data_IF_109652436928
#
_entry.id   IF_109652436928
#
_cell.length_a   1.000
_cell.length_b   1.000
_cell.length_c   1.000
_cell.angle_alpha   90.00
_cell.angle_beta   90.00
_cell.angle_gamma   90.00
#
_symmetry.space_group_name_H-M   'P 1'
#
loop_
_entity.id
_entity.type
_entity.pdbx_description
1 polymer ?
#
# COMPACT_ATOMS: atom_id res chain seq x y z
N UNK A 1 -17.24 -30.33 -23.87
CA UNK A 1 -16.15 -31.02 -23.46
C UNK A 1 -15.48 -31.00 -22.29
N UNK A 2 -14.99 -31.68 -21.27
CA UNK A 2 -13.82 -31.33 -20.09
C UNK A 2 -12.76 -30.17 -20.67
N UNK A 3 -12.76 -29.52 -19.63
CA UNK A 3 -10.90 -28.77 -20.32
C UNK A 3 -10.31 -29.84 -20.29
N UNK A 4 -9.13 -29.99 -21.25
CA UNK A 4 -8.02 -31.01 -21.07
C UNK A 4 -7.44 -30.48 -19.77
N UNK A 5 -6.96 -31.16 -19.27
CA UNK A 5 -6.05 -31.35 -17.69
C UNK A 5 -4.94 -30.30 -18.16
N UNK A 6 -4.72 -29.03 -17.22
CA UNK A 6 -3.53 -28.57 -17.12
C UNK A 6 -2.20 -28.96 -17.85
N UNK A 7 -1.27 -30.33 -17.57
CA UNK A 7 -0.72 -31.60 -17.79
C UNK A 7 -0.71 -31.57 -19.36
N UNK A 8 -2.10 -32.13 -19.62
CA UNK A 8 -2.41 -32.17 -21.16
C UNK A 8 -2.02 -31.31 -21.90
N UNK A 9 -2.21 -29.80 -22.01
CA UNK A 9 -2.00 -28.37 -22.63
C UNK A 9 -0.31 -28.34 -22.63
N UNK A 10 0.14 -28.70 -21.03
CA UNK A 10 1.48 -28.05 -21.47
C UNK A 10 2.48 -29.34 -21.91
N UNK A 11 2.20 -30.91 -22.01
CA UNK A 11 2.57 -31.49 -22.59
C UNK A 11 2.51 -31.48 -24.42
N UNK A 12 1.26 -30.73 -25.04
CA UNK A 12 1.02 -30.48 -26.40
C UNK A 12 1.85 -29.16 -26.70
N UNK A 13 1.89 -28.53 -25.18
CA UNK A 13 3.40 -26.86 -25.71
C UNK A 13 4.73 -27.44 -25.90
N UNK A 14 4.99 -28.33 -25.29
CA UNK A 14 6.15 -28.82 -24.92
C UNK A 14 7.93 -28.16 -25.85
N UNK A 15 7.18 -28.48 -26.66
CA UNK A 15 7.82 -28.11 -28.50
C UNK A 15 7.70 -26.55 -28.98
N UNK A 16 6.57 -25.58 -28.01
CA UNK A 16 6.27 -24.42 -28.45
C UNK A 16 7.34 -23.55 -27.47
N UNK A 17 7.29 -22.46 -28.64
CA UNK A 17 8.20 -21.04 -28.10
C UNK A 17 7.43 -20.58 -27.04
N UNK A 18 6.11 -20.36 -26.98
CA UNK A 18 5.22 -19.56 -27.02
C UNK A 18 4.00 -20.32 -25.90
N UNK A 19 3.65 -19.95 -24.94
CA UNK A 19 2.45 -20.57 -23.89
C UNK A 19 1.47 -19.47 -23.59
N UNK A 20 0.14 -19.98 -23.74
CA UNK A 20 -1.01 -19.11 -23.40
C UNK A 20 -1.73 -20.22 -23.00
N UNK A 21 -1.96 -20.29 -21.75
CA UNK A 21 -2.93 -20.42 -20.61
C UNK A 21 -3.88 -19.43 -19.84
N UNK A 22 -4.39 -18.46 -20.77
CA UNK A 22 -5.33 -17.43 -19.96
C UNK A 22 -6.47 -18.12 -19.77
N UNK A 23 -7.18 -17.45 -18.45
CA UNK A 23 -8.37 -17.79 -18.26
C UNK A 23 -8.40 -19.13 -17.77
N UNK A 24 -7.32 -20.07 -17.82
CA UNK A 24 -7.44 -21.92 -17.08
C UNK A 24 -7.98 -21.49 -16.09
N UNK A 25 -8.13 -20.63 -14.70
CA UNK A 25 -8.68 -20.65 -13.36
C UNK A 25 -7.56 -21.72 -12.88
N UNK A 26 -5.96 -21.46 -12.77
CA UNK A 26 -4.40 -21.80 -12.44
C UNK A 26 -4.79 -22.30 -11.00
N UNK A 27 -5.09 -20.76 -10.65
CA UNK A 27 -4.63 -20.28 -9.44
C UNK A 27 -3.23 -20.70 -8.71
N UNK A 28 -3.07 -20.46 -7.45
CA UNK A 28 -1.70 -20.72 -7.04
C UNK A 28 -0.99 -21.90 -7.02
N UNK A 29 -2.20 -22.91 -6.60
CA UNK A 29 -1.51 -24.55 -6.91
C UNK A 29 -0.94 -24.74 -8.49
N UNK A 30 -1.62 -24.70 -8.92
CA UNK A 30 -1.39 -24.74 -10.61
C UNK A 30 -0.01 -23.91 -10.77
N UNK A 31 0.35 -22.95 -10.22
CA UNK A 31 1.92 -22.33 -10.67
C UNK A 31 3.04 -23.21 -10.18
N UNK A 32 2.88 -23.52 -9.36
CA UNK A 32 4.14 -25.04 -9.37
C UNK A 32 4.00 -26.26 -10.32
N UNK A 33 2.86 -26.27 -11.19
CA UNK A 33 3.25 -27.22 -12.26
C UNK A 33 3.45 -26.09 -13.58
N UNK A 34 2.85 -25.07 -13.73
CA UNK A 34 3.85 -24.21 -14.65
C UNK A 34 5.59 -23.80 -14.18
N UNK A 35 5.51 -23.99 -13.42
CA UNK A 35 6.97 -23.37 -12.53
C UNK A 35 7.84 -24.59 -12.53
N UNK A 36 7.01 -26.12 -12.26
CA UNK A 36 7.99 -27.62 -13.12
C UNK A 36 8.32 -27.57 -14.93
N UNK A 37 6.97 -26.86 -15.67
CA UNK A 37 7.33 -26.89 -16.68
C UNK A 37 8.54 -25.80 -17.13
N UNK A 38 8.19 -24.41 -16.75
CA UNK A 38 9.91 -23.91 -17.05
C UNK A 38 10.86 -23.59 -16.73
N UNK A 39 10.79 -24.72 -16.14
CA UNK A 39 12.55 -25.79 -15.96
C UNK A 39 12.83 -26.36 -16.74
N UNK A 40 11.44 -27.54 -17.08
CA UNK A 40 12.11 -28.35 -18.15
C UNK A 40 11.97 -27.84 -19.63
N UNK A 41 10.97 -26.60 -20.06
CA UNK A 41 11.28 -26.41 -21.43
C UNK A 41 12.20 -25.27 -21.29
N UNK A 42 13.04 -25.73 -22.25
CA UNK A 42 14.28 -24.36 -22.83
C UNK A 42 13.90 -23.63 -23.79
N UNK A 43 12.94 -24.01 -24.55
CA UNK A 43 12.60 -23.13 -25.75
C UNK A 43 11.12 -22.13 -25.59
N UNK A 44 10.93 -21.81 -24.33
CA UNK A 44 10.12 -21.00 -23.68
C UNK A 44 10.25 -19.45 -24.08
N UNK A 45 10.08 -18.92 -24.69
CA UNK A 45 10.13 -17.33 -24.75
C UNK A 45 8.99 -16.37 -24.15
N UNK A 46 7.70 -16.85 -24.76
CA UNK A 46 7.21 -16.38 -24.17
C UNK A 46 5.78 -16.93 -23.42
N UNK A 47 5.07 -16.25 -22.26
CA UNK A 47 4.12 -16.44 -21.46
C UNK A 47 2.88 -15.88 -21.16
N UNK A 48 1.43 -16.25 -21.46
CA UNK A 48 0.29 -15.54 -21.05
C UNK A 48 -0.39 -16.19 -20.17
N UNK A 49 0.06 -15.79 -18.77
CA UNK A 49 -1.22 -16.07 -17.55
C UNK A 49 -2.30 -15.52 -17.24
N UNK A 50 -2.53 -14.22 -18.19
CA UNK A 50 -3.97 -13.76 -17.86
C UNK A 50 -5.40 -14.33 -16.88
N UNK A 51 -5.72 -13.67 -16.08
CA UNK A 51 -7.02 -14.33 -15.73
C UNK A 51 -7.04 -15.44 -14.64
N UNK A 52 -5.54 -15.64 -14.27
CA UNK A 52 -6.25 -17.00 -13.56
C UNK A 52 -6.14 -17.00 -11.75
N UNK A 53 -6.35 -16.07 -11.44
CA UNK A 53 -6.28 -15.63 -9.89
C UNK A 53 -5.45 -16.22 -9.44
N UNK A 54 -4.34 -16.22 -9.72
CA UNK A 54 -2.94 -15.85 -8.90
C UNK A 54 -2.56 -15.00 -8.35
N UNK A 55 -2.10 -15.09 -7.13
CA UNK A 55 -1.98 -14.24 -5.78
C UNK A 55 -0.51 -14.12 -5.83
N UNK A 56 -0.03 -13.62 -4.26
CA UNK A 56 1.10 -13.54 -3.86
C UNK A 56 2.07 -15.02 -4.09
N UNK A 57 1.26 -16.06 -3.26
CA UNK A 57 1.90 -17.07 -3.19
C UNK A 57 2.37 -18.36 -4.22
N UNK A 58 1.44 -18.13 -5.62
CA UNK A 58 1.96 -18.50 -6.96
C UNK A 58 2.28 -18.14 -7.01
N UNK A 59 2.67 -16.58 -7.76
CA UNK A 59 3.98 -15.42 -7.89
C UNK A 59 5.29 -16.23 -7.23
N UNK A 60 5.46 -16.31 -5.82
CA UNK A 60 6.79 -16.77 -5.71
C UNK A 60 7.16 -17.72 -5.98
N UNK A 61 6.39 -18.49 -6.11
CA UNK A 61 6.80 -20.27 -7.44
C UNK A 61 7.19 -19.68 -8.24
N UNK A 62 6.06 -18.70 -9.49
CA UNK A 62 6.60 -18.49 -10.48
C UNK A 62 8.03 -17.97 -10.44
N UNK A 63 8.49 -16.79 -9.71
CA UNK A 63 9.62 -16.14 -9.46
C UNK A 63 10.93 -17.17 -9.60
N UNK A 64 10.54 -18.15 -8.36
CA UNK A 64 11.69 -18.79 -8.19
C UNK A 64 12.02 -19.82 -9.65
N UNK A 65 11.07 -19.86 -10.72
CA UNK A 65 11.40 -20.33 -12.34
C UNK A 65 11.56 -19.79 -12.91
N UNK A 66 11.38 -18.43 -12.82
CA UNK A 66 11.80 -17.57 -13.40
C UNK A 66 13.48 -17.39 -13.01
N UNK A 67 14.03 -17.75 -11.89
CA UNK A 67 15.18 -17.53 -11.57
C UNK A 67 15.92 -18.61 -11.73
N UNK A 68 15.50 -20.30 -12.05
CA UNK A 68 16.28 -21.50 -12.41
C UNK A 68 15.82 -21.71 -14.00
N UNK A 69 15.03 -21.28 -14.08
CA UNK A 69 14.68 -21.80 -16.30
C UNK A 69 14.23 -20.46 -17.12
N UNK A 70 14.51 -19.83 -16.22
CA UNK A 70 14.15 -18.32 -17.29
C UNK A 70 14.78 -18.07 -17.89
N UNK A 71 16.02 -18.26 -18.52
CA UNK A 71 17.05 -17.23 -19.39
C UNK A 71 16.79 -17.36 -20.76
N UNK A 72 15.73 -18.10 -21.11
CA UNK A 72 15.50 -17.63 -22.08
C UNK A 72 14.03 -17.07 -22.45
N UNK A 73 13.53 -17.03 -21.74
CA UNK A 73 12.14 -16.14 -21.79
C UNK A 73 12.10 -14.27 -21.87
N UNK A 74 11.42 -13.88 -23.07
CA UNK A 74 11.19 -12.33 -23.52
C UNK A 74 10.11 -11.81 -22.77
N UNK A 75 9.16 -12.38 -22.80
CA UNK A 75 7.83 -12.07 -22.49
C UNK A 75 6.99 -12.61 -21.44
N UNK A 76 6.41 -11.99 -20.43
CA UNK A 76 5.32 -12.44 -19.04
C UNK A 76 4.87 -11.48 -18.85
N UNK A 77 3.41 -12.17 -19.45
CA UNK A 77 1.76 -11.48 -19.02
C UNK A 77 0.86 -12.00 -17.88
N UNK A 78 0.95 -11.36 -16.95
CA UNK A 78 0.35 -11.30 -15.95
C UNK A 78 -0.97 -10.63 -15.85
N UNK A 79 -1.48 -9.99 -16.54
CA UNK A 79 -2.62 -9.04 -16.45
C UNK A 79 -3.52 -9.37 -15.89
N UNK A 80 -4.91 -9.03 -15.14
CA UNK A 80 -5.37 -9.65 -14.71
C UNK A 80 -5.87 -10.68 -13.83
N UNK A 81 -4.86 -10.40 -12.87
CA UNK A 81 -4.22 -11.63 -11.92
C UNK A 81 -4.80 -10.72 -10.18
N UNK A 82 -4.55 -11.56 -8.96
CA UNK A 82 -4.38 -10.79 -7.95
C UNK A 82 -2.83 -10.47 -6.82
N UNK A 83 -1.90 -10.81 -7.61
CA UNK A 83 -0.73 -10.65 -7.50
C UNK A 83 -0.35 -9.55 -6.23
N UNK A 84 -1.27 -8.55 -6.17
CA UNK A 84 -0.95 -7.16 -5.22
C UNK A 84 -1.71 -8.06 -4.01
N UNK A 85 -2.57 -8.81 -3.79
CA UNK A 85 -2.98 -9.31 -2.73
C UNK A 85 -2.10 -8.92 -1.65
N UNK A 86 -0.63 -8.86 -1.54
CA UNK A 86 0.61 -9.23 -0.34
C UNK A 86 1.68 -8.79 -0.93
N UNK A 87 2.36 -7.84 -0.99
CA UNK A 87 3.72 -7.20 -1.30
C UNK A 87 4.73 -8.29 -1.13
N UNK A 88 4.75 -9.80 -0.37
CA UNK A 88 5.76 -10.43 -0.52
C UNK A 88 5.98 -11.46 -2.27
N UNK A 89 4.68 -11.31 -2.58
CA UNK A 89 5.29 -11.86 -4.21
C UNK A 89 5.67 -11.56 -4.81
N UNK A 90 5.29 -9.60 -5.28
CA UNK A 90 5.86 -8.42 -5.87
C UNK A 90 6.99 -8.36 -5.72
N UNK A 91 7.61 -8.21 -4.37
CA UNK A 91 8.97 -8.41 -4.01
C UNK A 91 9.64 -9.90 -4.36
N UNK A 92 9.27 -10.88 -4.15
CA UNK A 92 9.61 -12.21 -4.99
C UNK A 92 10.20 -12.24 -6.61
N UNK A 93 9.20 -11.52 -7.09
CA UNK A 93 9.21 -11.38 -8.24
C UNK A 93 10.53 -9.81 -8.93
N UNK A 94 10.65 -9.34 -7.87
CA UNK A 94 11.14 -7.71 -8.16
C UNK A 94 12.67 -8.62 -8.08
N UNK A 95 13.31 -9.13 -6.44
CA UNK A 95 14.29 -8.99 -6.53
C UNK A 95 14.93 -10.30 -7.36
N UNK A 96 13.88 -11.48 -8.00
CA UNK A 96 14.31 -12.25 -9.57
C UNK A 96 14.21 -11.50 -10.66
N UNK A 97 13.76 -10.30 -11.01
CA UNK A 97 14.00 -9.60 -12.06
C UNK A 97 15.19 -8.48 -12.07
N UNK A 98 15.73 -8.03 -10.74
CA UNK A 98 16.91 -7.25 -10.99
C UNK A 98 17.98 -8.09 -11.46
N UNK A 99 18.21 -9.11 -11.28
CA UNK A 99 19.10 -10.24 -11.83
C UNK A 99 18.56 -10.68 -13.18
N UNK A 100 17.99 -10.64 -13.70
CA UNK A 100 17.23 -11.04 -14.99
C UNK A 100 17.92 -10.31 -16.11
N UNK A 101 18.04 -11.29 -17.19
CA UNK A 101 19.04 -10.92 -18.57
C UNK A 101 18.31 -10.92 -19.78
N UNK A 102 17.17 -11.65 -19.43
CA UNK A 102 16.13 -12.47 -20.67
C UNK A 102 15.13 -11.93 -20.71
N UNK A 103 14.26 -11.16 -19.63
CA UNK A 103 13.05 -10.54 -19.96
C UNK A 103 12.90 -8.96 -20.81
N UNK A 104 12.55 -8.77 -21.43
CA UNK A 104 12.57 -7.70 -22.26
C UNK A 104 10.68 -6.97 -22.10
N UNK A 105 9.90 -8.24 -22.02
CA UNK A 105 8.54 -7.53 -21.26
C UNK A 105 8.04 -7.48 -20.77
N UNK A 106 7.16 -7.12 -19.83
CA UNK A 106 6.39 -7.56 -18.65
C UNK A 106 5.43 -6.47 -18.22
N UNK A 107 3.85 -7.46 -18.53
CA UNK A 107 2.47 -6.77 -18.33
C UNK A 107 1.92 -7.39 -16.83
N UNK A 108 1.58 -6.00 -16.15
CA UNK A 108 1.47 -6.64 -14.69
C UNK A 108 0.12 -5.87 -14.48
N UNK A 109 -0.75 -5.80 -15.59
CA UNK A 109 -2.01 -4.79 -15.85
C UNK A 109 -3.20 -5.64 -15.03
N UNK A 110 -4.12 -4.64 -14.07
CA UNK A 110 -4.83 -4.75 -13.19
C UNK A 110 -4.44 -6.01 -12.35
N UNK A 111 -3.84 -5.95 -11.51
CA UNK A 111 -3.37 -6.41 -9.90
C UNK A 111 -3.31 -6.49 -9.04
N UNK A 112 -3.65 -5.23 -8.53
CA UNK A 112 -4.31 -4.87 -7.45
C UNK A 112 -2.87 -4.41 -6.42
N UNK A 113 -1.70 -4.16 -7.43
CA UNK A 113 -0.65 -3.67 -6.69
C UNK A 113 -0.63 -1.69 -5.85
N UNK A 114 -0.34 -1.90 -4.68
CA UNK A 114 -0.64 -0.64 -3.70
C UNK A 114 0.65 0.26 -3.79
N UNK A 115 0.82 0.96 -2.87
CA UNK A 115 2.06 1.79 -2.40
C UNK A 115 3.46 1.15 -2.52
N UNK A 116 3.15 0.06 -1.13
CA UNK A 116 4.03 -0.94 -0.27
C UNK A 116 5.03 -1.28 -1.56
N UNK A 117 4.11 -1.68 -2.60
CA UNK A 117 4.63 -2.85 -3.96
C UNK A 117 5.78 -1.82 -4.76
N UNK A 118 5.43 0.01 -4.98
CA UNK A 118 5.93 0.54 -5.36
C UNK A 118 7.67 0.90 -5.30
N UNK A 119 8.08 0.50 -4.24
CA UNK A 119 9.36 0.41 -3.63
C UNK A 119 9.91 -0.79 -4.28
N UNK A 120 9.43 -1.69 -4.02
CA UNK A 120 10.25 -3.15 -4.78
C UNK A 120 10.42 -3.07 -6.17
N UNK A 121 9.28 -2.02 -7.39
CA UNK A 121 9.13 -2.40 -8.31
C UNK A 121 10.33 -1.04 -9.21
N UNK A 122 10.57 -0.23 -8.00
CA UNK A 122 11.70 1.07 -8.54
C UNK A 122 12.94 0.66 -8.30
N UNK A 123 13.15 -0.13 -7.07
CA UNK A 123 14.96 -0.84 -7.14
C UNK A 123 14.64 -1.85 -8.39
N UNK A 124 13.80 -2.61 -8.54
CA UNK A 124 13.93 -3.74 -9.58
C UNK A 124 13.87 -2.79 -10.78
N UNK A 125 13.52 -1.72 -11.14
CA UNK A 125 13.69 -0.90 -12.43
C UNK A 125 15.05 -0.10 -12.59
N UNK A 126 15.51 0.11 -10.97
CA UNK A 126 16.52 0.73 -10.92
C UNK A 126 17.94 -0.39 -11.27
N UNK A 127 17.90 -1.57 -10.96
CA UNK A 127 19.14 -1.97 -11.37
C UNK A 127 18.74 -3.20 -12.64
N UNK A 128 17.56 -3.25 -13.42
CA UNK A 128 17.61 -4.17 -14.58
C UNK A 128 17.91 -3.14 -15.61
N UNK A 129 18.67 -4.25 -16.16
CA UNK A 129 19.32 -3.30 -17.68
C UNK A 129 18.58 -3.83 -18.73
N UNK A 130 17.90 -4.84 -18.84
CA UNK A 130 17.15 -5.47 -20.01
C UNK A 130 15.74 -5.55 -20.24
N UNK A 131 14.78 -5.44 -19.07
CA UNK A 131 13.47 -4.57 -19.52
C UNK A 131 13.67 -3.40 -20.71
N UNK A 132 12.79 -3.58 -21.69
CA UNK A 132 12.19 -2.49 -22.26
C UNK A 132 10.64 -1.74 -22.66
N UNK A 133 10.26 -3.00 -21.99
CA UNK A 133 8.56 -2.66 -22.24
C UNK A 133 7.96 -2.95 -20.46
N UNK A 134 7.42 -2.37 -20.04
CA UNK A 134 6.66 -2.50 -18.75
C UNK A 134 5.25 -2.04 -18.82
N UNK A 135 4.19 -2.39 -18.29
CA UNK A 135 2.94 -2.16 -17.99
C UNK A 135 2.34 -2.61 -16.78
N UNK A 136 2.24 -1.10 -16.36
CA UNK A 136 1.72 -1.51 -14.77
C UNK A 136 0.20 -0.72 -14.57
N UNK A 137 0.03 -0.50 -16.10
CA UNK A 137 -1.87 0.03 -15.45
C UNK A 137 -2.54 -0.57 -14.92
N UNK A 138 -3.38 0.02 -14.30
CA UNK A 138 -5.03 -0.20 -13.91
C UNK A 138 -4.27 -1.02 -12.33
N UNK A 139 -3.71 -0.38 -11.52
CA UNK A 139 -3.51 -0.74 -10.08
C UNK A 139 -3.34 0.49 -9.01
N UNK A 140 -3.06 0.00 -7.82
CA UNK A 140 -3.29 1.17 -7.41
C UNK A 140 -1.79 1.82 -6.13
N UNK A 141 -1.39 2.27 -7.10
CA UNK A 141 0.46 2.64 -6.74
C UNK A 141 0.45 3.77 -5.76
N UNK A 142 -0.73 5.03 -5.60
CA UNK A 142 -1.20 6.01 -5.75
C UNK A 142 0.02 7.17 -5.71
N UNK A 143 -0.36 8.37 -5.22
CA UNK A 143 0.75 9.57 -5.77
C UNK A 143 2.20 9.68 -4.63
N UNK A 144 2.39 8.73 -3.46
CA UNK A 144 3.70 8.74 -2.74
C UNK A 144 4.37 7.03 -3.61
N UNK A 145 4.02 6.26 -4.21
CA UNK A 145 4.07 4.97 -5.11
C UNK A 145 4.76 5.76 -6.33
N UNK A 146 3.75 6.90 -7.14
CA UNK A 146 4.59 7.66 -8.13
C UNK A 146 5.26 8.20 -7.83
N UNK A 147 5.85 8.82 -7.05
CA UNK A 147 7.21 9.56 -6.54
C UNK A 147 8.47 8.62 -5.83
N UNK A 148 8.08 7.57 -5.84
CA UNK A 148 9.45 7.00 -5.51
C UNK A 148 9.87 5.68 -6.72
N UNK A 149 8.83 5.60 -7.94
CA UNK A 149 8.51 5.00 -8.81
C UNK A 149 9.58 6.32 -9.90
N UNK A 150 9.12 7.39 -9.10
CA UNK A 150 10.12 8.21 -10.52
C UNK A 150 11.30 8.68 -9.99
N UNK A 151 11.66 8.36 -8.95
CA UNK A 151 13.15 8.58 -8.15
C UNK A 151 14.22 7.41 -8.70
N UNK A 152 13.41 6.46 -8.92
CA UNK A 152 14.48 4.93 -9.24
C UNK A 152 14.29 5.43 -10.85
N UNK A 153 13.42 5.81 -11.46
CA UNK A 153 13.48 5.73 -12.93
C UNK A 153 14.30 6.69 -13.83
N UNK A 154 15.09 7.52 -12.55
CA UNK A 154 16.08 8.72 -13.11
C UNK A 154 17.48 7.95 -13.70
N UNK A 155 17.53 6.16 -12.55
CA UNK A 155 18.80 6.13 -12.70
C UNK A 155 18.82 4.78 -14.01
N UNK A 156 17.54 4.47 -14.38
CA UNK A 156 17.53 3.68 -15.62
C UNK A 156 17.85 4.32 -17.27
N UNK A 157 18.45 3.41 -17.60
CA UNK A 157 18.66 3.39 -19.52
C UNK A 157 17.78 2.23 -19.99
N UNK A 158 17.23 1.59 -19.58
CA UNK A 158 17.02 0.19 -20.45
C UNK A 158 15.35 0.71 -21.25
N UNK A 159 14.84 0.78 -20.08
CA UNK A 159 13.01 1.03 -19.65
C UNK A 159 13.02 1.91 -21.23
N UNK A 160 12.00 1.66 -22.36
CA UNK A 160 11.72 2.52 -23.07
C UNK A 160 10.11 3.01 -23.34
N UNK A 161 9.32 2.05 -22.64
CA UNK A 161 7.94 2.29 -22.60
C UNK A 161 7.40 2.05 -21.56
N UNK A 162 6.69 2.55 -20.59
CA UNK A 162 6.16 2.02 -19.26
C UNK A 162 4.97 2.88 -19.25
N UNK A 163 3.78 1.92 -19.28
CA UNK A 163 2.16 2.29 -19.35
C UNK A 163 1.88 2.32 -17.79
N UNK A 164 1.56 3.45 -17.32
CA UNK A 164 1.13 3.72 -15.83
C UNK A 164 0.03 4.07 -15.80
N UNK A 165 -1.22 3.90 -16.79
CA UNK A 165 -2.44 4.88 -16.88
C UNK A 165 -3.61 4.23 -15.90
N UNK A 166 -4.18 4.96 -15.16
CA UNK A 166 -4.71 4.50 -14.24
C UNK A 166 -4.44 3.81 -12.85
N UNK A 167 -3.65 4.30 -12.43
CA UNK A 167 -2.59 4.26 -11.19
C UNK A 167 -2.64 5.14 -9.85
N UNK A 168 -3.43 6.23 -10.22
CA UNK A 168 -3.53 7.14 -9.01
C UNK A 168 -2.27 8.51 -8.67
N UNK A 169 -1.81 8.17 -9.91
CA UNK A 169 -0.27 8.98 -9.46
C UNK A 169 -0.33 10.29 -10.08
N UNK A 170 0.13 11.15 -9.34
CA UNK A 170 0.06 12.76 -9.69
C UNK A 170 0.06 13.08 -11.43
N UNK A 171 -0.25 13.97 -12.27
CA UNK A 171 0.16 14.04 -13.13
C UNK A 171 1.59 14.60 -13.50
N UNK A 172 1.88 15.55 -12.74
CA UNK A 172 2.97 16.06 -13.15
C UNK A 172 4.38 14.83 -13.18
N UNK A 173 4.09 13.94 -12.31
CA UNK A 173 5.35 12.69 -11.88
C UNK A 173 4.92 11.96 -13.57
N UNK A 174 3.70 11.40 -13.77
CA UNK A 174 3.44 10.70 -15.02
C UNK A 174 4.54 11.76 -16.10
N UNK A 175 4.15 12.99 -16.16
CA UNK A 175 5.36 13.88 -17.33
C UNK A 175 6.85 13.37 -17.26
N UNK A 176 7.16 13.58 -15.81
CA UNK A 176 8.78 13.19 -15.71
C UNK A 176 8.84 12.13 -15.79
N UNK A 177 8.53 11.15 -15.71
CA UNK A 177 8.47 9.87 -16.01
C UNK A 177 8.86 9.53 -17.86
N UNK A 178 7.24 10.25 -18.36
CA UNK A 178 7.41 10.28 -19.52
C UNK A 178 8.57 10.31 -20.39
N UNK A 179 9.73 11.69 -19.82
CA UNK A 179 10.32 12.16 -20.27
C UNK A 179 11.67 11.81 -20.12
N UNK A 180 11.80 11.11 -19.15
CA UNK A 180 12.42 9.62 -18.93
C UNK A 180 12.54 8.74 -19.82
N UNK A 181 11.63 8.17 -20.14
CA UNK A 181 10.97 7.05 -21.01
C UNK A 181 11.48 7.49 -22.60
N UNK A 182 11.07 8.60 -22.80
CA UNK A 182 11.03 9.55 -24.20
C UNK A 182 13.20 10.12 -24.50
N UNK A 183 13.75 9.92 -23.07
CA UNK A 183 15.36 9.79 -23.41
C UNK A 183 15.95 8.75 -23.80
N UNK A 184 15.30 7.71 -22.64
CA UNK A 184 15.98 6.52 -22.95
C UNK A 184 15.74 5.67 -24.67
N UNK A 185 14.44 6.02 -25.11
CA UNK A 185 14.10 5.72 -26.30
C UNK A 185 15.11 6.30 -27.11
N UNK A 186 15.47 7.93 -27.24
CA UNK A 186 16.88 8.16 -28.38
C UNK A 186 17.95 7.75 -28.01
N UNK A 187 18.62 6.97 -26.83
CA UNK A 187 19.59 6.39 -26.05
C UNK A 187 19.63 4.60 -27.06
N UNK A 188 18.26 4.30 -27.23
CA UNK A 188 17.99 2.86 -27.47
C UNK A 188 18.49 2.29 -29.15
N UNK A 189 19.14 1.74 -29.49
CA UNK A 189 19.61 1.18 -30.50
C UNK A 189 18.62 0.39 -31.62
N UNK A 190 18.54 1.11 -33.17
CA UNK A 190 17.19 1.15 -33.67
C UNK A 190 16.39 -0.51 -34.30
N UNK A 191 16.07 -1.18 -32.99
CA UNK A 191 15.56 -2.41 -32.82
C UNK A 191 14.36 -2.89 -31.71
N UNK A 192 14.66 -1.58 -30.62
CA UNK A 192 13.81 -1.86 -29.44
C UNK A 192 12.05 -1.51 -29.75
N UNK A 193 11.84 -0.51 -31.52
CA UNK A 193 10.67 0.19 -31.32
C UNK A 193 9.68 -0.40 -31.50
N UNK A 194 9.62 -2.33 -31.90
CA UNK A 194 8.30 -2.78 -32.75
C UNK A 194 7.52 -3.74 -31.56
N UNK A 195 6.80 -3.32 -30.55
CA UNK A 195 5.31 -3.65 -30.63
C UNK A 195 4.42 -3.07 -30.51
N UNK A 196 4.04 -3.04 -32.06
CA UNK A 196 2.74 -2.59 -32.11
C UNK A 196 1.51 -3.86 -32.03
N UNK A 197 0.87 -3.21 -30.85
CA UNK A 197 -0.19 -4.02 -30.43
C UNK A 197 -1.60 -4.01 -31.69
N UNK A 198 -2.11 -5.03 -31.79
CA UNK A 198 -3.01 -5.31 -33.05
C UNK A 198 -4.24 -4.62 -33.24
N UNK A 199 -4.41 -3.99 -34.26
CA UNK A 199 -5.26 -2.70 -34.42
C UNK A 199 -6.62 -3.01 -34.86
N UNK A 200 -7.18 -3.65 -34.20
CA UNK A 200 -8.97 -3.84 -34.70
C UNK A 200 -10.10 -4.36 -33.28
N UNK A 201 -10.84 -4.42 -33.40
CA UNK A 201 -11.62 -3.48 -33.89
C UNK A 201 -12.98 -2.85 -33.05
N UNK A 202 -13.43 -1.46 -32.95
CA UNK A 202 -14.13 -0.55 -33.88
C UNK A 202 -13.61 0.97 -34.29
N UNK A 203 -14.30 1.89 -34.44
CA UNK A 203 -13.85 3.09 -34.82
C UNK A 203 -14.47 4.10 -33.39
N UNK A 204 -13.98 4.83 -33.40
CA UNK A 204 -14.75 6.57 -33.08
C UNK A 204 -13.73 7.93 -33.50
N UNK A 205 -13.83 8.87 -34.62
CA UNK A 205 -13.25 9.79 -35.18
C UNK A 205 -12.70 10.86 -34.26
N UNK A 206 -11.58 11.41 -35.38
CA UNK A 206 -10.58 12.49 -34.76
C UNK A 206 -11.32 13.48 -34.42
N UNK A 207 -11.66 14.47 -33.56
CA UNK A 207 -11.65 16.30 -33.40
C UNK A 207 -10.84 16.84 -32.55
N UNK A 208 -10.07 17.39 -33.10
CA UNK A 208 -8.97 18.52 -32.68
C UNK A 208 -10.06 19.72 -32.99
N UNK A 209 -10.14 20.71 -32.40
CA UNK A 209 -10.52 22.34 -32.48
C UNK A 209 -11.38 22.95 -31.54
N UNK A 210 -10.70 23.89 -30.65
CA UNK A 210 -11.28 25.32 -30.03
C UNK A 210 -11.87 26.45 -31.17
N UNK A 211 -12.35 27.50 -30.82
CA UNK A 211 -12.11 28.20 -29.34
C UNK A 211 -13.82 29.27 -29.76
N UNK A 212 -14.17 29.83 -29.03
CA UNK A 212 -14.78 31.07 -29.00
C UNK A 212 -15.89 30.80 -27.99
N UNK A 213 -17.04 32.01 -27.68
CA UNK A 213 -17.25 33.64 -27.96
C UNK A 213 -16.24 34.12 -26.46
N UNK A 214 -16.42 35.14 -27.08
CA UNK A 214 -15.68 36.09 -26.05
C UNK A 214 -16.53 37.30 -25.23
N UNK A 215 -16.52 38.11 -23.93
CA UNK A 215 -16.82 39.40 -23.26
C UNK A 215 -16.06 39.47 -22.29
N UNK A 216 -14.69 40.28 -22.31
CA UNK A 216 -14.29 41.78 -22.61
C UNK A 216 -14.05 42.58 -21.19
N UNK A 217 -12.90 42.76 -20.94
CA UNK A 217 -12.81 43.65 -20.08
C UNK A 217 -13.27 44.40 -19.18
N UNK A 218 -12.46 44.94 -18.00
CA UNK A 218 -11.34 45.85 -17.80
C UNK A 218 -10.61 45.13 -16.67
N UNK A 219 -9.42 45.58 -16.47
CA UNK A 219 -8.05 46.45 -16.53
C UNK A 219 -7.97 47.14 -15.66
N UNK A 220 -7.33 47.32 -14.56
CA UNK A 220 -5.46 47.23 -14.69
C UNK A 220 -5.91 47.20 -12.81
N UNK A 221 -4.76 46.85 -11.76
CA UNK A 221 -3.33 46.28 -12.62
C UNK A 221 -2.30 46.24 -11.52
N UNK A 222 -0.90 45.51 -11.33
CA UNK A 222 -0.06 45.63 -10.73
C UNK A 222 0.37 46.48 -9.10
N UNK A 223 0.49 45.74 -8.12
CA UNK A 223 1.94 45.23 -7.94
C UNK A 223 1.85 44.42 -6.80
N UNK A 224 2.83 43.52 -7.11
CA UNK A 224 3.95 43.03 -6.33
C UNK A 224 4.32 43.42 -4.69
N UNK A 225 4.69 42.26 -3.97
CA UNK A 225 5.29 42.26 -2.30
C UNK A 225 4.41 41.26 -1.90
N UNK A 226 5.30 40.02 -2.12
CA UNK A 226 6.39 39.24 -1.37
C UNK A 226 5.87 39.04 0.14
N UNK A 227 6.34 37.77 0.69
CA UNK A 227 6.55 36.96 1.99
C UNK A 227 6.11 37.41 3.21
N UNK A 228 5.37 36.42 4.12
CA UNK A 228 5.40 35.79 5.08
C UNK A 228 6.13 36.33 6.08
N UNK A 229 5.52 36.27 7.35
CA UNK A 229 6.07 35.29 8.68
C UNK A 229 4.67 35.12 9.90
N UNK A 230 4.88 34.37 10.07
CA UNK A 230 4.78 34.11 11.73
C UNK A 230 5.40 34.41 13.26
N UNK A 231 4.13 34.75 13.73
CA UNK A 231 4.55 34.77 15.05
C UNK A 231 5.42 35.26 16.04
N UNK A 232 4.95 35.52 17.69
CA UNK A 232 5.73 35.73 18.81
C UNK A 232 5.62 37.77 19.63
N UNK A 233 5.40 37.42 20.48
CA UNK A 233 5.48 38.65 21.62
C UNK A 233 3.92 38.75 21.94
N UNK A 234 3.35 38.49 23.24
CA UNK A 234 4.20 38.02 24.80
C UNK A 234 5.13 39.79 25.17
N UNK A 235 4.46 39.73 26.29
CA UNK A 235 4.97 40.72 27.47
C UNK A 235 4.97 42.41 26.23
N UNK A 236 3.66 43.00 26.69
CA UNK A 236 4.13 44.59 27.22
C UNK A 236 3.32 44.50 29.15
N UNK A 237 4.02 45.24 29.26
CA UNK A 237 3.27 45.35 30.84
C UNK A 237 3.61 47.16 31.11
N UNK A 238 3.16 47.28 31.81
CA UNK A 238 3.57 49.21 32.52
C UNK A 238 2.36 50.30 31.07
N UNK A 239 1.42 50.96 31.90
CA UNK A 239 0.52 52.02 30.64
C UNK A 239 -0.56 52.05 31.42
N UNK A 240 0.04 53.16 32.70
CA UNK A 240 -1.02 53.85 33.39
C UNK A 240 -2.73 53.85 33.06
N UNK A 241 -3.74 53.13 33.61
CA UNK A 241 -5.21 53.30 33.93
C UNK A 241 -4.58 54.96 34.35
N UNK A 242 -5.64 55.95 33.49
CA UNK A 242 -5.79 57.61 34.48
C UNK A 242 -6.63 56.85 35.41
N UNK A 243 -6.90 56.86 36.57
CA UNK A 243 -7.49 57.47 37.53
C UNK A 243 -8.47 58.09 37.63
N UNK A 244 -9.62 58.61 37.29
CA UNK A 244 -10.30 58.88 36.42
C UNK A 244 -11.31 59.52 37.86
N UNK A 245 -10.81 60.29 38.88
CA UNK A 245 -11.41 60.60 40.33
C UNK A 245 -12.80 60.49 39.92
N UNK A 246 -13.44 59.87 41.29
CA UNK A 246 -14.81 60.32 41.71
C UNK A 246 -15.82 61.91 41.34
N UNK A 247 -16.09 62.23 40.23
CA UNK A 247 -16.65 63.32 39.49
C UNK A 247 -17.04 64.25 41.04
N UNK A 248 -17.11 65.08 41.40
CA UNK A 248 -18.04 65.87 42.41
C UNK A 248 -18.86 65.31 42.78
N UNK A 249 -19.47 64.74 43.57
CA UNK A 249 -20.86 65.24 43.83
C UNK A 249 -21.11 66.45 44.09
N UNK A 250 -22.25 67.02 43.26
CA UNK A 250 -23.02 68.29 43.08
C UNK A 250 -22.48 69.05 44.39
N UNK A 251 -22.61 69.85 44.85
CA UNK A 251 -22.58 70.68 45.35
C UNK A 251 -24.00 71.06 46.21
N UNK A 252 -24.36 70.75 47.28
CA UNK A 252 -25.85 70.77 47.88
C UNK A 252 -25.76 72.44 47.93
N UNK A 253 -26.94 72.54 46.88
CA UNK A 253 -27.77 73.94 46.34
C UNK A 253 -28.20 74.53 47.49
N UNK A 254 -27.33 75.54 48.33
CA UNK A 254 -28.12 76.31 49.39
C UNK A 254 -29.23 76.87 49.22
N UNK A 255 -30.73 75.72 49.08
CA UNK A 255 -31.79 76.06 48.85
C UNK A 255 -32.64 77.56 49.61
N UNK A 256 -31.84 77.28 51.06
CA UNK A 256 -32.33 78.50 51.86
C UNK A 256 -32.26 79.81 51.06
N UNK A 257 -31.16 79.87 50.68
CA UNK A 257 -30.63 81.36 50.31
C UNK A 257 -31.72 82.14 49.08
N UNK A 258 -31.90 80.96 48.14
CA UNK A 258 -32.68 81.57 47.39
C UNK A 258 -34.25 81.73 46.98
N UNK A 259 -34.15 80.64 48.20
CA UNK A 259 -35.89 80.42 48.89
C UNK A 259 -36.10 81.59 49.70
N UNK A 260 -35.52 82.24 50.50
CA UNK A 260 -35.56 83.56 51.44
C UNK A 260 -35.76 84.57 50.40
N UNK A 261 -34.97 84.46 49.03
CA UNK A 261 -35.34 86.19 48.00
C UNK A 261 -36.10 86.11 47.25
N UNK A 262 -36.66 84.44 46.93
CA UNK A 262 -38.11 84.58 46.46
C UNK A 262 -39.44 84.52 46.79
N UNK A 263 -39.21 84.38 48.50
CA UNK A 263 -40.44 84.63 49.62
C UNK A 263 -40.83 85.96 49.90
N UNK A 264 -39.44 86.41 50.14
CA UNK A 264 -38.98 88.03 50.26
C UNK A 264 -39.15 89.38 49.22
N UNK A 265 -39.62 88.77 47.93
CA UNK A 265 -40.29 89.74 47.12
C UNK A 265 -41.14 89.44 46.29
N UNK A 266 -42.16 88.38 46.80
CA UNK A 266 -43.36 88.27 46.54
C UNK A 266 -44.39 89.19 46.94
N UNK A 267 -43.65 90.32 47.56
CA UNK A 267 -44.75 91.34 48.45
C UNK A 267 -44.66 92.48 47.69
N UNK A 268 -44.15 92.83 46.61
CA UNK A 268 -43.22 94.40 46.34
C UNK A 268 -44.24 93.80 44.68
N UNK A 269 -45.12 94.82 44.59
CA UNK A 269 -45.87 94.55 43.48
C UNK A 269 -44.89 95.32 42.16
N UNK A 270 -44.15 94.85 41.48
CA UNK A 270 -44.00 95.44 39.86
C UNK A 270 -43.03 95.92 39.41
N UNK A 271 -41.64 96.45 39.09
CA UNK A 271 -40.88 96.45 38.07
C UNK A 271 -40.36 95.59 37.05
N UNK A 272 -39.50 96.55 35.93
CA UNK A 272 -38.94 95.77 35.28
C UNK A 272 -37.71 95.28 35.14
N UNK A 273 -37.25 95.30 36.13
CA UNK A 273 -35.90 94.61 36.90
C UNK A 273 -36.38 93.11 37.31
N UNK A 274 -37.29 92.71 38.04
CA UNK A 274 -37.85 91.50 38.21
C UNK A 274 -38.17 90.73 37.06
N UNK A 275 -38.78 91.26 35.85
CA UNK A 275 -38.76 90.61 34.66
C UNK A 275 -37.32 89.97 34.21
N UNK A 276 -36.18 90.92 34.56
CA UNK A 276 -35.14 90.48 34.01
C UNK A 276 -34.18 89.51 34.77
N UNK A 277 -34.77 89.93 36.41
CA UNK A 277 -34.20 88.74 36.95
C UNK A 277 -34.88 87.40 36.91
N UNK A 278 -36.12 87.15 37.01
CA UNK A 278 -37.09 86.25 36.57
C UNK A 278 -36.62 85.75 35.01
N UNK A 279 -36.03 86.32 33.81
CA UNK A 279 -35.40 86.10 32.65
C UNK A 279 -33.86 85.16 33.10
N UNK A 280 -33.12 85.94 33.40
CA UNK A 280 -32.22 84.97 34.00
C UNK A 280 -32.12 83.81 34.73
N UNK A 281 -32.94 83.96 35.83
CA UNK A 281 -33.22 82.74 36.47
C UNK A 281 -33.99 81.42 35.18
N UNK A 282 -34.72 81.90 34.66
CA UNK A 282 -35.07 80.70 33.64
C UNK A 282 -34.07 80.42 32.78
N UNK A 283 -33.58 80.85 32.10
CA UNK A 283 -32.36 80.72 31.47
C UNK A 283 -31.23 80.06 32.02
N UNK A 284 -31.01 79.98 33.44
CA UNK A 284 -30.14 79.19 34.35
C UNK A 284 -30.91 77.71 34.30
N UNK A 285 -32.18 77.79 34.67
CA UNK A 285 -32.78 77.12 34.91
C UNK A 285 -32.89 75.91 33.39
N UNK A 286 -33.16 76.61 32.30
CA UNK A 286 -32.88 75.22 30.93
C UNK A 286 -31.71 75.31 31.17
N UNK A 287 -30.52 75.69 30.99
CA UNK A 287 -29.45 75.07 31.03
C UNK A 287 -28.84 74.08 32.20
N UNK A 288 -29.57 74.42 33.36
CA UNK A 288 -29.65 73.01 34.39
C UNK A 288 -30.29 71.90 34.00
N UNK A 289 -31.43 72.37 33.20
CA UNK A 289 -32.32 70.97 32.81
C UNK A 289 -31.45 70.57 31.36
N UNK A 290 -30.96 71.15 30.31
CA UNK A 290 -30.01 70.95 29.18
C UNK A 290 -28.84 69.79 29.93
N UNK A 291 -28.22 70.38 30.83
CA UNK A 291 -27.34 69.55 31.34
C UNK A 291 -27.72 68.29 32.32
N UNK A 292 -28.64 67.97 32.78
CA UNK A 292 -29.15 66.53 33.50
C UNK A 292 -29.61 66.35 32.43
N UNK A 293 -30.24 66.31 31.39
CA UNK A 293 -30.79 65.26 30.15
C UNK A 293 -29.55 65.23 29.58
N UNK A 294 -28.34 66.11 29.68
CA UNK A 294 -26.82 65.31 28.64
C UNK A 294 -26.80 64.41 29.69
N UNK A 295 -26.06 64.73 31.13
CA UNK A 295 -26.30 63.83 32.03
C UNK A 295 -26.79 62.20 31.89
N UNK A 296 -27.97 62.47 31.60
CA UNK A 296 -28.70 61.28 31.67
C UNK A 296 -28.77 60.48 30.38
N UNK A 297 -28.31 61.04 29.43
CA UNK A 297 -27.70 60.42 28.34
C UNK A 297 -26.24 59.59 28.57
N UNK A 298 -25.69 60.55 29.11
CA UNK A 298 -24.22 59.86 29.69
C UNK A 298 -24.31 58.55 29.86
N UNK A 299 -25.60 58.42 31.63
CA UNK A 299 -25.36 57.32 32.30
C UNK A 299 -26.04 56.44 31.39
N UNK A 300 -27.09 56.57 30.32
CA UNK A 300 -27.99 55.72 29.68
C UNK A 300 -26.75 54.84 29.07
N UNK A 301 -25.65 55.71 28.14
CA UNK A 301 -24.91 55.21 26.98
C UNK A 301 -23.55 54.60 27.78
N UNK A 302 -23.58 54.86 29.12
CA UNK A 302 -22.76 53.97 29.69
C UNK A 302 -23.42 52.55 30.46
N UNK A 303 -24.09 52.82 31.44
CA UNK A 303 -24.98 51.28 31.50
C UNK A 303 -25.26 50.52 30.32
N UNK A 304 -25.76 50.81 29.11
CA UNK A 304 -25.62 49.93 27.82
C UNK A 304 -24.29 49.64 27.33
N UNK A 305 -23.20 50.14 27.78
CA UNK A 305 -21.96 49.86 26.99
C UNK A 305 -21.15 48.72 28.03
N UNK A 306 -22.13 48.72 29.08
CA UNK A 306 -21.46 47.44 30.82
C UNK A 306 -22.77 46.84 30.57
N UNK A 307 -23.53 46.59 29.78
CA UNK A 307 -24.80 45.68 28.94
C UNK A 307 -23.93 44.81 28.14
N UNK A 308 -23.36 45.48 27.28
CA UNK A 308 -22.63 44.78 26.40
C UNK A 308 -21.15 44.40 26.52
N UNK A 309 -21.05 45.04 27.35
CA UNK A 309 -19.39 44.00 28.00
C UNK A 309 -19.27 42.83 29.02
N UNK A 310 -20.73 42.91 29.79
CA UNK A 310 -20.80 42.23 30.62
C UNK A 310 -21.54 40.94 29.94
N UNK A 311 -22.87 41.16 29.39
CA UNK A 311 -23.21 40.17 28.22
C UNK A 311 -22.09 39.16 27.05
N UNK A 312 -20.97 39.74 26.35
CA UNK A 312 -20.45 40.07 26.03
C UNK A 312 -18.74 38.81 26.20
N UNK A 313 -18.83 39.03 27.56
CA UNK A 313 -18.00 38.44 28.59
C UNK A 313 -18.56 36.84 29.01
N UNK A 314 -20.02 36.77 29.51
CA UNK A 314 -20.74 35.56 29.52
C UNK A 314 -20.89 34.77 28.28
N UNK A 315 -21.15 35.49 27.01
CA UNK A 315 -21.54 34.56 25.98
C UNK A 315 -20.05 34.09 25.59
N UNK A 316 -18.97 34.63 25.89
CA UNK A 316 -18.02 34.14 25.84
C UNK A 316 -17.87 32.84 26.22
N UNK A 317 -17.66 33.12 27.77
CA UNK A 317 -17.93 32.26 29.05
C UNK A 317 -18.39 31.11 28.51
N UNK A 318 -19.72 31.16 28.54
CA UNK A 318 -20.44 29.81 28.22
C UNK A 318 -20.36 29.41 26.57
N UNK A 319 -19.12 29.92 26.12
CA UNK A 319 -18.73 29.11 24.69
C UNK A 319 -17.62 28.44 25.15
N UNK A 320 -16.90 28.53 25.52
CA UNK A 320 -15.41 27.89 26.11
C UNK A 320 -16.16 26.86 27.11
N UNK A 321 -16.86 26.89 27.79
CA UNK A 321 -17.75 26.17 28.98
C UNK A 321 -18.42 24.79 28.06
N UNK A 322 -19.08 25.19 26.92
CA UNK A 322 -19.17 24.13 25.73
C UNK A 322 -18.24 23.37 25.26
N UNK A 323 -17.41 23.92 24.58
CA UNK A 323 -16.31 24.06 24.00
C UNK A 323 -15.74 22.89 24.80
N UNK A 324 -15.21 22.81 26.21
CA UNK A 324 -15.00 22.12 27.19
C UNK A 324 -15.21 20.78 27.40
N UNK A 325 -17.02 20.90 27.57
CA UNK A 325 -17.70 20.02 27.56
C UNK A 325 -17.76 18.38 26.26
N UNK A 326 -17.32 19.49 25.73
CA UNK A 326 -17.64 18.39 24.07
C UNK A 326 -16.01 18.19 23.74
N UNK A 327 -14.86 18.78 24.15
CA UNK A 327 -13.55 17.74 24.26
C UNK A 327 -13.68 16.96 25.37
N UNK A 328 -14.34 17.22 27.03
CA UNK A 328 -14.38 16.35 27.03
C UNK A 328 -14.93 14.77 26.79
N UNK A 329 -16.07 14.97 26.24
CA UNK A 329 -17.15 14.12 25.36
C UNK A 329 -16.01 13.49 24.87
N UNK A 330 -15.50 14.08 23.87
CA UNK A 330 -14.81 13.32 22.72
C UNK A 330 -13.20 12.62 23.47
N UNK A 331 -12.97 13.16 24.40
CA UNK A 331 -11.48 12.50 25.09
C UNK A 331 -11.83 11.44 25.82
N UNK A 332 -13.15 11.03 26.61
CA UNK A 332 -13.90 9.99 26.98
C UNK A 332 -14.37 8.80 26.04
N UNK A 333 -14.77 9.43 24.75
CA UNK A 333 -15.12 8.46 23.88
C UNK A 333 -13.59 7.82 23.03
N UNK A 334 -12.68 8.37 23.09
CA UNK A 334 -11.67 8.17 22.37
C UNK A 334 -10.59 6.99 23.53
N UNK A 335 -11.06 7.51 24.81
CA UNK A 335 -10.53 6.70 25.93
C UNK A 335 -11.17 5.41 26.31
N UNK A 336 -12.59 5.47 25.76
CA UNK A 336 -13.29 4.10 25.60
C UNK A 336 -12.84 3.12 24.53
N UNK A 337 -12.54 3.48 23.26
CA UNK A 337 -12.31 3.37 21.96
C UNK A 337 -10.91 2.36 22.36
N UNK A 338 -10.04 3.65 23.14
CA UNK A 338 -8.55 2.48 22.94
C UNK A 338 -8.71 1.84 24.15
N UNK A 339 -9.29 1.61 25.04
CA UNK A 339 -9.19 0.64 26.53
C UNK A 339 -10.02 -0.86 25.54
N UNK A 340 -10.91 -0.93 24.74
CA UNK A 340 -11.75 -2.07 24.09
C UNK A 340 -10.85 -2.19 22.91
N UNK A 341 -9.64 -1.77 22.37
CA UNK A 341 -8.56 -1.92 21.52
C UNK A 341 -7.54 -2.75 22.09
N UNK A 342 -7.41 -2.17 23.58
CA UNK A 342 -6.22 -2.65 24.20
C UNK A 342 -6.88 -4.49 25.05
N UNK A 343 -8.75 -4.26 25.23
CA UNK A 343 -8.88 -5.96 25.61
C UNK A 343 -8.88 -6.68 24.11
N UNK A 344 -8.93 -6.55 22.67
CA UNK A 344 -8.60 -6.94 21.97
C UNK A 344 -7.26 -7.43 21.67
N UNK A 345 -6.36 -6.98 21.53
CA UNK A 345 -4.87 -6.72 21.50
C UNK A 345 -4.43 -7.97 22.58
N UNK A 346 -4.97 -7.99 23.65
CA UNK A 346 -4.50 -8.49 24.59
C UNK A 346 -5.19 -9.78 24.35
N UNK A 347 -6.62 -10.03 24.03
CA UNK A 347 -6.94 -11.30 23.45
C UNK A 347 -6.55 -11.93 22.33
N UNK A 348 -5.92 -11.29 21.39
CA UNK A 348 -5.32 -11.29 20.48
C UNK A 348 -3.67 -12.39 20.52
N UNK A 349 -3.44 -11.37 21.42
CA UNK A 349 -2.28 -11.82 22.01
C UNK A 349 -2.03 -12.96 22.82
N UNK A 350 -2.99 -13.67 23.80
CA UNK A 350 -3.09 -14.83 24.52
C UNK A 350 -4.04 -15.96 22.99
N UNK A 351 -4.34 -16.33 22.52
CA UNK A 351 -4.70 -16.79 21.25
C UNK A 351 -2.99 -16.96 20.37
N UNK A 352 -2.42 -16.21 20.24
CA UNK A 352 -1.01 -16.36 19.30
C UNK A 352 -0.19 -17.04 20.58
N UNK A 353 0.01 -16.46 21.63
CA UNK A 353 0.68 -17.41 22.81
C UNK A 353 0.27 -19.13 23.00
N UNK A 354 -0.92 -19.52 22.72
CA UNK A 354 -1.66 -21.00 22.64
C UNK A 354 -1.18 -21.63 21.23
N UNK A 355 -1.90 -21.13 20.25
CA UNK A 355 -1.14 -21.08 18.87
C UNK A 355 0.58 -21.36 19.18
N UNK A 356 1.18 -20.86 19.72
CA UNK A 356 2.58 -20.88 19.97
C UNK A 356 2.93 -22.21 20.54
N UNK A 357 2.16 -22.33 21.43
CA UNK A 357 2.21 -23.62 22.44
C UNK A 357 2.28 -24.69 21.62
N UNK A 358 0.82 -24.99 21.50
CA UNK A 358 0.34 -26.04 20.31
C UNK A 358 1.42 -26.47 19.15
N UNK A 359 1.70 -25.37 18.60
CA UNK A 359 3.15 -25.60 17.32
C UNK A 359 4.44 -26.10 17.82
N UNK A 360 4.70 -25.66 19.67
CA UNK A 360 5.48 -26.57 20.03
C UNK A 360 5.63 -27.92 19.88
N UNK A 361 4.49 -28.53 20.77
CA UNK A 361 4.10 -29.43 20.70
C UNK A 361 3.92 -30.55 19.33
N UNK A 362 3.54 -29.88 18.30
CA UNK A 362 3.36 -30.64 17.35
C UNK A 362 4.84 -30.76 16.13
N UNK A 363 5.69 -29.90 16.58
CA UNK A 363 6.96 -29.85 16.68
C UNK A 363 8.09 -31.18 17.07
N UNK A 364 8.04 -31.34 18.45
CA UNK A 364 8.15 -32.16 19.23
C UNK A 364 8.13 -33.69 18.98
N UNK A 365 6.60 -33.82 18.89
CA UNK A 365 5.49 -34.90 18.10
C UNK A 365 6.65 -35.50 16.85
N UNK A 366 6.43 -34.72 15.62
CA UNK A 366 7.09 -34.39 14.96
C UNK A 366 8.59 -34.79 14.33
N UNK A 367 9.40 -34.28 15.31
CA UNK A 367 10.85 -34.97 15.45
C UNK A 367 10.78 -36.57 16.45
N UNK A 368 10.13 -36.69 17.47
CA UNK A 368 10.16 -38.25 17.98
C UNK A 368 9.44 -39.58 16.58
N UNK A 369 8.98 -38.78 15.93
CA UNK A 369 8.20 -39.54 14.56
C UNK A 369 9.21 -39.22 13.50
N UNK A 370 10.09 -38.16 13.44
CA UNK A 370 10.93 -38.26 12.33
C UNK A 370 11.96 -39.51 12.59
N UNK A 371 12.61 -39.40 14.22
CA UNK A 371 13.11 -40.16 14.83
C UNK A 371 13.21 -41.82 14.61
N UNK A 372 11.62 -42.02 14.72
CA UNK A 372 11.22 -43.65 15.00
C UNK A 372 11.41 -43.89 13.22
N UNK A 373 10.86 -43.00 12.33
CA UNK A 373 11.17 -43.45 10.97
C UNK A 373 12.67 -43.75 10.60
N UNK A 374 13.21 -42.99 11.02
CA UNK A 374 14.92 -43.06 10.88
C UNK A 374 15.35 -44.37 11.16
N UNK A 375 15.07 -44.38 12.34
CA UNK A 375 15.37 -45.91 13.03
C UNK A 375 15.16 -47.25 12.79
N UNK A 376 13.78 -47.34 11.88
CA UNK A 376 12.93 -47.96 11.04
C UNK A 376 13.79 -48.35 9.72
N UNK A 377 13.79 -46.84 9.17
CA UNK A 377 14.35 -47.54 8.04
C UNK A 377 15.77 -47.42 8.10
N UNK A 378 16.64 -47.58 8.61
CA UNK A 378 17.86 -47.93 9.02
C UNK A 378 17.71 -49.43 9.71
N UNK A 379 16.94 -49.88 10.59
CA UNK A 379 16.97 -51.51 10.46
C UNK A 379 16.57 -52.02 9.19
N UNK A 380 15.36 -51.77 8.52
CA UNK A 380 15.35 -52.11 7.38
C UNK A 380 16.53 -52.33 6.36
N UNK A 381 17.53 -51.30 6.20
CA UNK A 381 18.71 -51.36 5.49
C UNK A 381 19.85 -52.08 6.03
N UNK A 382 19.81 -52.24 7.45
CA UNK A 382 20.26 -53.89 7.77
C UNK A 382 19.76 -54.50 7.39
N UNK A 383 18.65 -55.32 7.49
CA UNK A 383 17.72 -56.45 7.16
C UNK A 383 18.02 -56.73 5.71
N UNK A 384 17.73 -56.02 4.54
CA UNK A 384 18.38 -55.75 3.44
C UNK A 384 20.07 -56.35 3.23
N UNK A 385 20.40 -55.72 3.75
CA UNK A 385 22.06 -55.76 3.28
C UNK A 385 22.50 -57.37 3.59
N UNK A 386 22.37 -57.88 4.81
CA UNK A 386 22.20 -59.28 5.51
C UNK A 386 21.42 -60.05 4.65
N UNK A 387 20.50 -59.96 3.95
CA UNK A 387 19.22 -60.57 3.22
C UNK A 387 20.23 -60.82 1.91
N UNK A 388 20.78 -59.90 1.66
CA UNK A 388 21.70 -59.79 0.08
C UNK A 388 22.58 -60.67 0.15
N UNK A 389 23.55 -60.70 1.54
CA UNK A 389 24.42 -61.38 1.76
C UNK A 389 24.46 -62.76 1.63
N UNK A 390 23.40 -63.45 2.29
CA UNK A 390 22.47 -64.31 2.40
C UNK A 390 22.45 -65.01 0.66
N UNK A 391 22.02 -64.07 -0.09
CA UNK A 391 21.26 -64.22 -1.72
C UNK A 391 23.13 -64.50 -2.21
N UNK A 392 23.80 -63.43 -2.27
CA UNK A 392 24.91 -63.98 -2.74
C UNK A 392 25.94 -65.63 -2.08
N UNK A 393 25.92 -65.35 -1.30
CA UNK A 393 26.20 -67.04 -0.90
C UNK A 393 25.50 -68.09 -1.35
N UNK A 394 24.18 -67.85 -1.35
CA UNK A 394 23.56 -69.31 -2.24
C UNK A 394 23.54 -69.04 -3.42
N UNK A 395 23.64 -67.77 -4.73
CA UNK A 395 23.88 -68.11 -5.70
C UNK A 395 25.65 -69.10 -5.47
N UNK A 396 26.45 -68.44 -4.98
CA UNK A 396 27.82 -69.37 -4.84
C UNK A 396 27.78 -70.64 -5.00
N UNK A 397 26.93 -71.48 -3.84
CA UNK A 397 26.47 -72.37 -3.33
C UNK A 397 25.77 -73.32 -4.84
N UNK A 398 24.78 -72.26 -5.47
CA UNK A 398 24.13 -72.77 -6.48
C UNK A 398 25.40 -72.98 -7.67
N UNK A 399 25.87 -72.01 -7.94
CA UNK A 399 27.17 -72.28 -9.19
C UNK A 399 27.79 -73.60 -8.73
N UNK A 400 28.37 -74.11 -7.60
CA UNK A 400 29.10 -74.71 -7.27
C UNK A 400 28.33 -76.41 -7.65
N UNK A 401 27.16 -76.38 -7.00
CA UNK A 401 26.65 -77.30 -7.23
C UNK A 401 26.21 -77.64 -8.87
N UNK A 402 25.87 -76.57 -9.81
CA UNK A 402 25.01 -76.61 -11.23
C UNK A 402 26.71 -77.24 -11.57
N UNK A 403 27.98 -76.42 -11.14
CA UNK A 403 29.46 -77.09 -11.93
C UNK A 403 29.76 -79.14 -11.76
N UNK A 404 29.42 -79.12 -10.64
CA UNK A 404 29.29 -80.86 -10.03
C UNK A 404 27.91 -81.47 -11.14
N UNK A 405 27.00 -81.08 -11.31
CA UNK A 405 26.18 -81.59 -12.18
C UNK A 405 26.90 -81.79 -13.26
N UNK A 406 27.38 -80.60 -13.96
CA UNK A 406 27.75 -80.42 -15.32
C UNK A 406 29.01 -81.69 -15.68
N UNK A 407 30.01 -81.14 -14.40
CA UNK A 407 31.14 -82.40 -14.98
C UNK A 407 30.36 -84.30 -14.19
N UNK A 408 29.15 -84.46 -13.93
CA UNK A 408 29.33 -85.76 -13.77
C UNK A 408 28.03 -85.94 -14.66
N UNK A 409 27.64 -85.17 -15.69
CA UNK A 409 26.81 -85.23 -16.90
C UNK A 409 27.91 -85.72 -18.07
N UNK A 410 29.21 -84.80 -17.98
CA UNK A 410 30.33 -85.19 -18.87
C UNK A 410 30.87 -86.32 -18.57
N UNK A 411 30.78 -87.00 -17.63
CA UNK A 411 31.48 -88.27 -16.90
C UNK A 411 30.29 -89.46 -17.53
N UNK A 412 29.45 -89.04 -16.96
CA UNK A 412 28.00 -90.43 -17.20
C UNK A 412 27.90 -90.32 -19.14
N UNK A 413 28.31 -89.22 -20.16
CA UNK A 413 28.55 -89.03 -21.53
C UNK A 413 29.66 -90.01 -21.78
N UNK A 414 31.00 -90.37 -21.31
CA UNK A 414 31.63 -90.83 -21.48
C UNK A 414 31.08 -92.18 -21.68
N UNK A 415 31.36 -91.99 -20.39
CA UNK A 415 30.80 -93.79 -19.61
C UNK A 415 29.42 -94.18 -20.49
N UNK A 416 28.68 -93.57 -21.21
CA UNK A 416 27.80 -94.06 -22.03
C UNK A 416 28.58 -94.34 -23.61
N UNK A 417 29.61 -93.73 -23.31
CA UNK A 417 30.62 -94.19 -25.33
C UNK A 417 31.03 -95.17 -25.45
N UNK A 418 32.10 -95.36 -24.07
CA UNK A 418 32.58 -95.98 -23.68
C UNK A 418 31.82 -97.83 -23.36
N UNK A 419 30.48 -97.69 -23.20
CA UNK A 419 29.53 -99.15 -22.88
C UNK A 419 29.37 -99.13 -24.58
N UNK A 420 29.16 -98.59 -25.17
CA UNK A 420 28.88 -98.15 -26.63
C UNK A 420 30.02 -99.18 -27.44
N UNK A 421 31.08 -98.65 -26.78
CA UNK A 421 32.24 -99.32 -28.28
C UNK A 421 32.42 -101.15 -27.35
N UNK A 422 32.16 -100.97 -25.92
CA UNK A 422 32.40 -102.44 -25.25
C UNK A 422 31.54 -103.02 -26.24
N UNK A 423 30.38 -103.01 -26.35
CA UNK A 423 29.35 -103.14 -26.68
C UNK A 423 29.29 -103.70 -28.37
N UNK A 424 29.42 -102.73 -29.12
CA UNK A 424 30.47 -103.18 -30.70
C UNK A 424 31.20 -103.98 -30.62
N UNK A 425 32.12 -103.58 -29.95
CA UNK A 425 33.70 -104.72 -30.06
C UNK A 425 32.58 -105.95 -29.26
N UNK A 426 31.78 -106.25 -28.87
CA UNK A 426 31.48 -108.09 -27.91
C UNK A 426 30.44 -108.41 -29.41
N UNK A 427 30.20 -107.43 -29.93
CA UNK A 427 28.68 -107.66 -30.72
C UNK A 427 30.06 -108.17 -32.28
N UNK A 428 31.11 -107.66 -32.34
CA UNK A 428 32.16 -108.35 -33.21
C UNK A 428 32.65 -109.65 -32.79
N UNK A 429 32.94 -109.89 -31.61
CA UNK A 429 32.91 -111.05 -31.05
C UNK A 429 32.68 -112.57 -31.04
N UNK A 430 30.87 -111.90 -31.18
CA UNK A 430 29.80 -112.53 -31.01
C UNK A 430 29.35 -113.41 -32.55
N UNK A 431 30.07 -113.10 -33.79
CA UNK A 431 30.19 -112.82 -34.97
C UNK A 431 31.04 -113.67 -36.02
#
# INVERSE_FOLDING_TARGET
MPAPSLLAHLDAAKDSSALSLAYASIGDEGCNVIARYMRENVLLRTIDLRGNNIKADGLVVLAHALRSGGSNMSSVCLKWNHIGSHERGVQALCDVLKGNSSISNLDLRNNKLGPDCAKYLGEMIRENSTLTTMDLSWNDLGIEGGKVLLEHFQANHSLVDCQLSGNRIAEDTLHAIAFILRRNRQTAPMGASTFRQDRGVVSAQVTLSPPSSPTRMQALGNSRGFDARYATNASILDGDLPARTPGKAAPPVPDDELTLKLLQREQDHGNAEDARFFGEVAEYIDLLQLDVARNKKYRMDAEERERVVTKGFMEREMRYAQEMRELESLLAKAKAEKDELLHDTNYVQTEIDRVREEKAKITEDREKLEEIARCTADRLRADIRDALSVKADLETQIYKVKRRQQEQEEENARLRTYLSKCKEDLDRALR
#
